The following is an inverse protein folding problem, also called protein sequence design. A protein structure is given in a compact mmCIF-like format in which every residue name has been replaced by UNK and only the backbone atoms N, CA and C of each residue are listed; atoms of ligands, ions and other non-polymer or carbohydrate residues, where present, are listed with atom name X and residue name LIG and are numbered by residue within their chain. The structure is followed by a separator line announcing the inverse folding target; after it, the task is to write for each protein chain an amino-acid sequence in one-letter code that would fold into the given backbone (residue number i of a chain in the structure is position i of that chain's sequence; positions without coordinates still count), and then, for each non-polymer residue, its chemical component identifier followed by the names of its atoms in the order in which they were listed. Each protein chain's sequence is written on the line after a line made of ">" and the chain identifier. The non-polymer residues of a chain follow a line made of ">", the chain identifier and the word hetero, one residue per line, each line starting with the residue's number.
data_IF_456320764322
#
_entry.id   IF_456320764322
#
_cell.length_a   1.000
_cell.length_b   1.000
_cell.length_c   1.000
_cell.angle_alpha   90.00
_cell.angle_beta   90.00
_cell.angle_gamma   90.00
#
_symmetry.space_group_name_H-M   'P 1'
#
loop_
_entity.id
_entity.type
_entity.pdbx_description
1 polymer ?
#
# COMPACT_ATOMS: atom_id res chain seq x y z
N UNK A 1 -1.34 -4.26 -14.78
CA UNK A 1 -1.93 -3.61 -13.65
C UNK A 1 -2.48 -2.25 -13.78
N UNK A 2 -3.98 -2.11 -13.75
CA UNK A 2 -4.46 -1.13 -13.86
C UNK A 2 -4.10 -0.01 -12.70
N UNK A 3 -4.20 0.06 -11.33
CA UNK A 3 -4.04 0.61 -10.84
C UNK A 3 -3.27 0.33 -9.67
N UNK A 4 -2.93 1.01 -9.05
CA UNK A 4 -1.60 0.83 -7.34
C UNK A 4 -1.89 1.86 -6.59
N UNK A 5 -1.89 2.02 -5.62
CA UNK A 5 -1.18 2.49 -4.18
C UNK A 5 -0.85 2.39 -3.47
N UNK A 6 0.27 2.34 -3.20
CA UNK A 6 1.87 1.78 -2.71
C UNK A 6 2.90 2.64 -1.70
N UNK A 7 2.94 2.31 -0.82
CA UNK A 7 4.34 3.12 0.37
C UNK A 7 5.73 2.32 0.02
N UNK A 8 6.51 2.99 -0.13
CA UNK A 8 7.64 1.88 -0.63
C UNK A 8 8.54 3.06 0.48
N UNK A 9 9.20 1.95 1.14
CA UNK A 9 9.67 2.02 2.33
C UNK A 9 11.84 2.08 2.03
N UNK A 10 12.50 2.94 2.31
CA UNK A 10 13.99 3.01 3.01
C UNK A 10 14.22 2.27 4.07
N UNK A 11 13.88 1.22 4.27
CA UNK A 11 14.54 0.63 5.37
C UNK A 11 15.85 1.02 6.25
N UNK A 12 16.64 0.62 5.23
CA UNK A 12 18.47 1.35 5.76
C UNK A 12 18.81 2.82 5.55
N UNK A 13 17.40 3.78 5.23
CA UNK A 13 17.80 5.24 5.04
C UNK A 13 18.57 5.52 3.83
N UNK A 14 19.22 4.39 3.10
CA UNK A 14 19.91 4.70 2.48
C UNK A 14 19.71 4.51 0.78
N UNK A 15 19.87 5.83 0.20
CA UNK A 15 19.34 5.68 -1.17
C UNK A 15 20.21 5.24 -2.43
N UNK A 16 21.31 4.84 -1.54
CA UNK A 16 22.33 4.40 -2.69
C UNK A 16 22.30 2.73 -2.62
N UNK A 17 21.57 2.05 -1.69
CA UNK A 17 20.89 0.66 -1.01
C UNK A 17 19.78 0.43 -2.04
N UNK A 18 19.07 -0.81 -1.69
CA UNK A 18 17.57 -0.87 -2.20
C UNK A 18 17.70 -1.30 -3.79
N UNK A 19 15.90 -0.81 -3.89
CA UNK A 19 15.67 -0.58 -5.42
C UNK A 19 16.67 0.15 -6.59
N UNK A 20 16.50 0.17 -7.38
CA UNK A 20 16.56 0.77 -8.50
C UNK A 20 15.37 1.26 -9.47
N UNK A 21 14.19 1.00 -8.89
CA UNK A 21 12.53 1.07 -9.65
C UNK A 21 11.05 0.09 -8.64
N UNK A 22 10.43 1.38 -8.51
CA UNK A 22 10.34 2.38 -9.46
C UNK A 22 11.16 3.45 -8.83
N UNK A 23 11.35 3.30 -7.31
CA UNK A 23 11.91 4.26 -6.27
C UNK A 23 13.47 4.27 -5.84
N UNK A 24 14.70 4.56 -5.68
CA UNK A 24 15.55 4.11 -5.31
C UNK A 24 15.75 4.31 -4.38
N UNK A 25 16.29 3.32 -3.47
CA UNK A 25 16.65 3.12 -1.88
C UNK A 25 15.85 2.33 -1.26
N UNK A 26 14.92 1.91 -1.69
CA UNK A 26 13.55 1.00 -1.33
C UNK A 26 13.79 -0.63 -1.50
N UNK A 27 13.91 -1.07 -0.21
CA UNK A 27 13.68 -2.78 0.15
C UNK A 27 12.14 -3.22 0.16
N UNK A 28 11.26 -2.50 0.66
CA UNK A 28 9.55 -3.07 0.85
C UNK A 28 8.79 -1.59 -0.14
N UNK A 29 7.83 -2.88 -0.15
CA UNK A 29 6.33 -1.91 -0.52
C UNK A 29 5.19 -2.36 0.14
N UNK A 30 4.49 -1.44 0.67
CA UNK A 30 2.82 -1.62 1.36
C UNK A 30 2.00 -1.03 0.11
N UNK A 31 1.30 -2.19 -0.62
CA UNK A 31 0.68 -2.37 -1.48
C UNK A 31 -0.80 -2.56 -1.53
N UNK A 32 -1.66 -1.48 -2.10
CA UNK A 32 -2.84 -1.85 -3.20
C UNK A 32 -3.20 -1.84 -4.23
N UNK A 33 -3.18 -3.57 -5.29
CA UNK A 33 -2.80 -3.75 -6.61
C UNK A 33 -3.74 -4.19 -7.13
N UNK A 34 -4.75 -3.60 -8.03
CA UNK A 34 -5.21 -4.49 -9.16
C UNK A 34 -4.94 -4.48 -10.44
N UNK A 35 -4.64 -5.87 -10.69
CA UNK A 35 -4.21 -6.84 -12.07
C UNK A 35 -5.25 -6.57 -12.72
N UNK A 36 -5.15 -6.19 -14.28
CA UNK A 36 -5.71 -6.75 -15.15
C UNK A 36 -4.92 -7.13 -16.45
N UNK A 37 -5.76 -7.73 -17.19
CA UNK A 37 -5.06 -8.15 -18.68
C UNK A 37 -5.64 -6.80 -19.09
N UNK A 38 -4.49 -6.54 -20.48
CA UNK A 38 -4.55 -5.68 -21.24
C UNK A 38 -5.87 -5.74 -22.28
N UNK A 39 -6.23 -4.51 -22.50
CA UNK A 39 -7.90 -4.51 -22.94
C UNK A 39 -8.50 -4.42 -22.23
N UNK A 40 -8.98 -4.86 -21.02
CA UNK A 40 -10.08 -5.22 -20.45
C UNK A 40 -11.08 -3.50 -19.97
N UNK A 41 -12.06 -3.68 -19.59
CA UNK A 41 -12.84 -2.34 -19.81
C UNK A 41 -12.45 -2.14 -18.17
N UNK A 42 -12.88 -1.06 -17.55
CA UNK A 42 -12.32 -0.45 -16.00
C UNK A 42 -12.67 -1.46 -14.92
N UNK A 43 -12.12 -1.73 -13.98
CA UNK A 43 -12.76 -2.38 -13.18
C UNK A 43 -13.47 -1.03 -11.91
N UNK A 44 -14.68 -1.35 -11.56
CA UNK A 44 -15.87 -0.43 -11.13
C UNK A 44 -15.95 -1.75 -9.91
N UNK A 45 -15.31 -1.66 -8.80
CA UNK A 45 -15.20 -2.17 -7.81
C UNK A 45 -14.59 -1.52 -6.39
N UNK A 46 -15.15 -1.62 -5.30
CA UNK A 46 -14.78 -0.81 -4.11
C UNK A 46 -12.84 -1.01 -4.35
N UNK A 47 -12.30 -0.07 -3.32
CA UNK A 47 -10.71 -0.38 -3.57
C UNK A 47 -10.52 -1.70 -2.95
N UNK A 48 -11.37 -2.39 -1.43
CA UNK A 48 -11.04 -3.14 -1.09
C UNK A 48 -11.85 -4.64 -1.55
N UNK A 49 -12.83 -4.36 -2.42
CA UNK A 49 -13.23 -5.59 -3.23
C UNK A 49 -12.25 -5.70 -4.55
N UNK A 50 -11.67 -4.97 -4.86
CA UNK A 50 -11.25 -4.36 -6.29
C UNK A 50 -9.50 -4.89 -6.49
N UNK A 51 -8.90 -5.05 -4.56
CA UNK A 51 -7.41 -4.88 -5.10
C UNK A 51 -6.71 -6.20 -4.40
N UNK A 52 -5.73 -6.44 -4.67
CA UNK A 52 -4.57 -7.18 -3.86
C UNK A 52 -3.98 -6.28 -2.65
N UNK A 53 -4.05 -6.82 -1.57
CA UNK A 53 -3.16 -6.34 -0.37
C UNK A 53 -2.49 -6.99 0.25
N UNK A 54 -0.66 -6.45 0.08
CA UNK A 54 0.28 -7.09 0.68
C UNK A 54 1.01 -6.43 0.40
N UNK A 55 2.60 -6.72 1.31
CA UNK A 55 3.51 -6.46 0.91
C UNK A 55 4.72 -7.30 -0.20
N UNK A 56 5.65 -6.07 -0.78
CA UNK A 56 6.78 -6.62 -1.25
C UNK A 56 7.88 -6.22 -1.10
N UNK A 57 8.48 -7.23 -1.58
CA UNK A 57 9.75 -7.16 -1.19
C UNK A 57 11.03 -7.12 -2.11
N UNK A 58 11.23 -5.95 -2.67
CA UNK A 58 11.58 -4.99 -3.56
C UNK A 58 13.45 -5.40 -3.71
N UNK A 59 13.89 -6.21 -4.82
CA UNK A 59 15.28 -6.36 -5.06
C UNK A 59 15.89 -5.56 -5.35
N UNK A 60 17.26 -5.24 -5.52
CA UNK A 60 17.67 -4.28 -6.06
C UNK A 60 18.16 -3.77 -7.56
N UNK A 61 17.89 -5.41 -8.13
CA UNK A 61 17.50 -5.43 -9.59
C UNK A 61 15.85 -4.87 -10.34
N UNK A 62 15.15 -4.29 -9.32
CA UNK A 62 14.04 -3.98 -9.18
C UNK A 62 13.12 -5.18 -9.43
N UNK A 63 13.14 -6.33 -9.26
CA UNK A 63 12.23 -7.89 -9.02
C UNK A 63 11.33 -7.14 -7.76
N UNK A 64 10.17 -7.73 -8.07
CA UNK A 64 9.17 -7.79 -6.95
C UNK A 64 8.73 -9.37 -6.23
N UNK A 65 9.30 -9.60 -5.17
CA UNK A 65 8.74 -10.88 -4.11
C UNK A 65 7.49 -10.74 -3.70
N UNK A 66 6.69 -11.19 -3.70
CA UNK A 66 5.79 -10.91 -3.04
C UNK A 66 5.60 -11.88 -1.40
N UNK A 67 5.63 -10.84 -0.19
CA UNK A 67 5.42 -11.01 1.24
C UNK A 67 4.26 -11.23 1.91
N UNK A 68 3.76 -10.31 2.70
CA UNK A 68 2.21 -11.20 3.26
C UNK A 68 1.24 -10.10 2.96
N UNK A 69 0.37 -10.89 3.03
CA UNK A 69 -1.52 -10.61 3.20
C UNK A 69 -1.31 -9.19 4.24
N UNK A 70 -2.22 -7.87 4.20
CA UNK A 70 -2.11 -6.89 4.97
C UNK A 70 -3.84 -7.06 5.26
N UNK A 71 -3.91 -5.85 6.15
CA UNK A 71 -5.24 -5.44 6.84
C UNK A 71 -5.12 -4.19 6.17
N UNK A 72 -6.51 -3.84 5.42
CA UNK A 72 -6.74 -2.38 4.67
C UNK A 72 -8.13 -1.97 5.35
N UNK A 73 -8.12 -0.40 6.07
CA UNK A 73 -9.54 0.02 6.00
C UNK A 73 -9.48 1.27 4.97
N UNK A 74 -10.99 1.64 4.59
CA UNK A 74 -10.78 2.57 3.93
C UNK A 74 -11.98 3.60 4.36
N UNK A 75 -11.69 4.82 4.91
CA UNK A 75 -12.65 5.73 5.31
C UNK A 75 -13.28 6.64 4.04
N UNK A 76 -14.22 6.75 3.40
CA UNK A 76 -14.78 7.07 2.71
C UNK A 76 -15.10 9.10 3.01
N UNK A 77 -15.89 8.95 4.10
CA UNK A 77 -16.05 10.39 4.95
C UNK A 77 -14.50 10.93 4.85
N UNK A 78 -13.46 10.61 5.20
CA UNK A 78 -12.50 11.34 5.54
C UNK A 78 -11.21 10.81 4.24
N UNK A 79 -11.61 10.18 3.15
CA UNK A 79 -11.13 9.93 1.84
C UNK A 79 -9.43 9.15 2.53
N UNK A 80 -9.82 8.74 3.44
CA UNK A 80 -8.24 8.03 3.70
C UNK A 80 -8.83 6.34 3.63
N UNK A 81 -7.33 6.03 3.43
CA UNK A 81 -6.51 4.76 3.25
C UNK A 81 -5.66 4.27 4.39
N UNK A 82 -6.01 3.45 5.28
CA UNK A 82 -5.08 2.71 6.00
C UNK A 82 -4.67 1.53 5.66
N UNK A 83 -3.49 1.19 5.40
CA UNK A 83 -2.35 -0.28 5.52
C UNK A 83 -1.89 -0.34 6.67
N UNK A 84 -2.12 -1.88 6.99
CA UNK A 84 -1.50 -2.07 8.24
C UNK A 84 -0.90 -3.51 8.16
N UNK A 85 0.46 -3.63 8.23
CA UNK A 85 1.25 -4.98 8.21
C UNK A 85 1.98 -5.12 9.83
N UNK A 86 2.49 -6.05 9.37
CA UNK A 86 2.56 -6.68 10.84
C UNK A 86 4.72 -6.40 10.41
N UNK A 87 5.15 -5.93 11.54
CA UNK A 87 6.47 -5.92 12.00
C UNK A 87 6.83 -6.84 12.68
N UNK A 88 6.56 -8.36 12.52
CA UNK A 88 6.85 -9.41 13.05
C UNK A 88 7.22 -10.18 11.80
N UNK A 89 6.98 -9.73 10.33
CA UNK A 89 7.32 -9.99 9.08
C UNK A 89 8.91 -9.53 8.58
N UNK A 90 9.19 -10.85 8.44
CA UNK A 90 11.45 -10.53 8.40
C UNK A 90 11.36 -9.51 7.28
N UNK A 91 10.48 -9.05 6.18
CA UNK A 91 10.32 -7.88 5.42
C UNK A 91 10.65 -6.14 5.90
N UNK A 92 9.68 -6.36 7.04
CA UNK A 92 9.46 -5.16 8.04
C UNK A 92 9.91 -5.20 9.16
N UNK A 93 11.01 -6.03 9.61
CA UNK A 93 11.16 -5.78 11.25
C UNK A 93 12.19 -5.01 11.85
N UNK A 94 12.77 -4.72 10.53
CA UNK A 94 13.88 -3.59 10.69
C UNK A 94 13.15 -1.85 10.25
N UNK A 95 11.86 -2.09 9.55
CA UNK A 95 11.15 -0.70 9.20
C UNK A 95 11.29 0.08 10.47
N UNK A 96 11.65 1.23 11.05
CA UNK A 96 11.60 2.36 12.00
C UNK A 96 10.49 3.49 11.77
N UNK A 97 10.29 3.96 12.50
CA UNK A 97 9.04 4.99 12.83
C UNK A 97 10.15 6.68 12.37
N UNK A 98 11.52 5.81 12.08
CA UNK A 98 12.47 7.48 11.33
C UNK A 98 12.61 7.28 9.62
N UNK A 99 11.91 6.19 9.45
CA UNK A 99 12.84 5.36 7.90
C UNK A 99 11.96 6.36 6.71
N UNK A 100 12.85 6.18 5.89
CA UNK A 100 12.64 6.99 4.59
C UNK A 100 11.26 6.49 3.81
N UNK A 101 10.49 7.32 3.17
CA UNK A 101 9.11 6.41 2.78
C UNK A 101 8.94 7.74 1.44
N UNK A 102 7.68 7.12 0.53
CA UNK A 102 7.05 7.69 -0.51
C UNK A 102 5.96 6.70 -0.45
N UNK A 103 4.75 7.91 -0.81
CA UNK A 103 3.74 7.18 -1.54
C UNK A 103 4.14 7.11 -3.16
N UNK A 104 3.53 6.40 -3.82
CA UNK A 104 3.01 6.40 -5.68
C UNK A 104 1.64 5.94 -5.37
N UNK A 105 1.06 6.37 -6.58
CA UNK A 105 0.30 6.33 -7.14
C UNK A 105 0.24 5.83 -8.32
N UNK A 106 0.39 4.42 -9.14
CA UNK A 106 0.36 4.18 -10.58
C UNK A 106 -0.87 3.34 -11.10
N UNK A 107 -1.35 4.19 -12.64
CA UNK A 107 -2.25 3.89 -13.38
C UNK A 107 -1.57 3.61 -15.06
N UNK A 108 -2.70 3.10 -15.94
CA UNK A 108 -2.34 2.74 -17.02
C UNK A 108 -3.17 4.22 -17.71
N UNK A 109 -2.24 4.75 -18.43
CA UNK A 109 -2.48 6.33 -19.08
C UNK A 109 -2.66 5.62 -20.48
N UNK A 110 -2.98 6.55 -21.66
CA UNK A 110 -3.00 6.00 -23.00
C UNK A 110 -1.56 6.03 -23.50
N UNK A 111 -0.42 6.57 -23.00
CA UNK A 111 0.73 6.15 -23.44
C UNK A 111 1.91 5.35 -22.93
N UNK A 112 1.07 4.76 -21.77
CA UNK A 112 1.97 4.03 -20.91
C UNK A 112 1.40 3.63 -19.28
N UNK A 113 2.39 3.12 -18.68
CA UNK A 113 1.79 3.42 -17.17
C UNK A 113 2.28 5.10 -16.91
N UNK A 114 1.82 5.68 -16.21
CA UNK A 114 1.34 6.78 -15.38
C UNK A 114 1.48 6.51 -13.95
N UNK A 115 2.63 7.65 -13.02
CA UNK A 115 2.64 7.34 -11.34
C UNK A 115 3.05 8.85 -11.28
N UNK A 116 1.97 9.15 -10.17
CA UNK A 116 2.53 10.14 -9.39
C UNK A 116 3.06 9.66 -8.19
N UNK A 117 4.40 10.12 -7.93
CA UNK A 117 5.57 9.56 -6.91
C UNK A 117 5.86 10.96 -5.74
N UNK A 118 5.41 10.92 -4.63
CA UNK A 118 5.24 12.30 -3.37
C UNK A 118 6.78 12.15 -3.55
N UNK A 119 7.11 13.70 -2.67
CA UNK A 119 8.47 13.64 -2.00
C UNK A 119 8.84 12.49 -1.14
N UNK A 120 10.21 12.41 -0.95
CA UNK A 120 10.50 11.14 0.06
C UNK A 120 10.40 12.37 1.36
N UNK A 121 10.29 11.07 2.25
CA UNK A 121 10.18 11.74 4.01
C UNK A 121 10.95 10.73 4.72
N UNK A 122 11.70 11.28 5.95
CA UNK A 122 11.93 10.31 6.87
C UNK A 122 10.64 10.55 8.53
N UNK A 123 10.56 9.16 8.67
CA UNK A 123 9.80 8.94 10.15
C UNK A 123 8.17 9.30 10.09
N UNK A 124 7.52 9.88 11.09
CA UNK A 124 5.89 9.84 11.11
C UNK A 124 5.58 11.43 10.49
N UNK A 125 6.55 12.03 9.96
CA UNK A 125 5.87 13.20 8.76
C UNK A 125 5.36 13.16 8.06
N UNK A 126 4.35 13.88 7.94
CA UNK A 126 2.78 13.92 7.02
C UNK A 126 3.68 14.56 5.46
N UNK A 127 3.68 13.72 4.66
CA UNK A 127 3.98 13.97 3.08
C UNK A 127 2.96 14.70 2.49
N UNK A 128 2.96 15.93 1.80
CA UNK A 128 1.68 16.19 1.21
C UNK A 128 2.11 16.06 -0.30
N UNK A 129 1.59 15.90 -1.03
CA UNK A 129 1.01 16.11 -3.10
C UNK A 129 0.16 16.94 -3.01
N UNK A 130 0.33 18.52 -3.16
CA UNK A 130 -0.57 19.99 -3.43
C UNK A 130 -1.09 19.62 -4.88
N UNK A 131 -0.19 19.14 -5.90
CA UNK A 131 -0.21 18.95 -7.76
C UNK A 131 -1.66 18.37 -7.67
N UNK A 132 -1.95 17.02 -7.51
CA UNK A 132 -3.23 16.04 -7.10
C UNK A 132 -3.60 15.75 -8.97
N UNK A 133 -2.55 15.25 -9.47
CA UNK A 133 -2.03 15.10 -10.89
C UNK A 133 -2.60 14.09 -11.63
N UNK A 134 -3.21 13.03 -10.42
CA UNK A 134 -4.05 11.72 -11.01
C UNK A 134 -5.29 12.31 -11.53
N UNK A 135 -5.67 11.74 -12.30
CA UNK A 135 -7.39 12.01 -13.67
C UNK A 135 -8.20 11.95 -12.68
N UNK A 136 -9.56 12.93 -12.78
CA UNK A 136 -10.46 13.29 -11.62
C UNK A 136 -11.47 11.84 -11.58
N UNK A 137 -10.84 10.67 -11.93
CA UNK A 137 -12.02 9.45 -11.75
C UNK A 137 -10.98 8.13 -10.67
N UNK A 138 -10.06 8.76 -10.45
CA UNK A 138 -8.53 7.89 -9.87
C UNK A 138 -8.68 8.63 -8.09
N UNK A 139 -8.26 7.81 -7.25
CA UNK A 139 -8.32 8.32 -6.10
C UNK A 139 -6.38 8.88 -5.90
N UNK A 140 -6.33 9.99 -5.95
CA UNK A 140 -5.23 10.85 -5.36
C UNK A 140 -4.78 10.74 -3.97
N UNK A 141 -2.99 10.56 -3.90
CA UNK A 141 -2.55 10.51 -2.54
C UNK A 141 -2.46 12.06 -2.46
N UNK A 142 -3.19 12.80 -1.91
CA UNK A 142 -2.69 14.46 -1.33
C UNK A 142 -2.29 14.76 0.27
N UNK A 143 -2.07 13.70 0.94
CA UNK A 143 -0.89 13.54 1.89
C UNK A 143 -0.97 12.11 2.55
N UNK A 144 0.07 11.61 3.20
CA UNK A 144 0.17 10.35 3.75
C UNK A 144 1.63 10.58 5.12
N UNK A 145 1.45 9.51 5.90
CA UNK A 145 2.66 9.55 6.77
C UNK A 145 2.70 8.00 7.11
N UNK A 146 3.71 7.72 7.46
CA UNK A 146 4.38 5.53 8.27
C UNK A 146 3.81 6.01 9.47
N UNK A 147 3.34 5.29 10.48
CA UNK A 147 3.55 4.72 11.57
C UNK A 147 3.97 3.49 12.29
N UNK A 148 5.14 2.98 12.61
CA UNK A 148 5.93 1.84 12.58
C UNK A 148 5.55 1.66 14.18
N UNK A 149 4.94 2.50 15.10
CA UNK A 149 4.91 2.28 16.34
C UNK A 149 4.01 1.14 17.03
N UNK A 150 3.01 0.56 16.14
CA UNK A 150 2.10 0.03 16.27
C UNK A 150 2.76 -1.74 16.48
N UNK A 151 3.07 -2.36 17.52
CA UNK A 151 3.24 -3.59 17.67
C UNK A 151 2.44 -4.85 17.39
N UNK A 152 1.24 -4.72 17.46
CA UNK A 152 0.26 -5.59 17.74
C UNK A 152 0.16 -5.71 16.76
N UNK A 153 -0.50 -7.63 16.52
CA UNK A 153 -0.98 -8.21 15.44
C UNK A 153 -2.25 -7.47 14.82
N UNK A 154 -2.16 -7.03 13.19
CA UNK A 154 -3.47 -6.96 12.52
C UNK A 154 -4.31 -7.51 13.30
N UNK A 155 -6.08 -6.93 14.33
CA UNK A 155 -6.66 -7.45 14.74
C UNK A 155 -7.54 -7.43 14.14
N UNK A 156 -8.23 -6.66 13.07
CA UNK A 156 -9.15 -6.20 11.54
C UNK A 156 -8.58 -6.79 10.97
N UNK A 157 -8.93 -8.73 10.73
CA UNK A 157 -9.11 -9.17 9.47
C UNK A 157 -10.74 -8.33 8.40
N UNK A 158 -10.91 -7.56 8.20
CA UNK A 158 -12.34 -7.56 7.61
C UNK A 158 -12.63 -5.86 7.12
N UNK A 159 -13.29 -6.20 6.52
CA UNK A 159 -13.96 -4.18 5.36
C UNK A 159 -14.38 -3.60 6.14
N UNK A 160 -13.84 -2.41 6.81
CA UNK A 160 -14.65 -1.45 7.49
C UNK A 160 -15.05 -0.14 6.66
N UNK A 161 -16.29 -0.81 5.99
CA UNK A 161 -17.69 -0.12 5.08
C UNK A 161 -17.52 -0.31 4.15
N UNK A 162 -18.10 -0.95 3.24
CA UNK A 162 -19.32 -0.68 2.36
C UNK A 162 -20.86 -1.34 2.46
N UNK A 163 -20.88 -2.76 3.89
CA UNK A 163 -22.00 -2.08 4.35
C UNK A 163 -22.22 -2.80 5.69
N UNK A 164 -21.03 -2.64 6.19
CA UNK A 164 -21.55 -2.79 8.06
C UNK A 164 -21.23 -4.23 8.53
N UNK A 165 -20.67 -5.19 8.04
CA UNK A 165 -21.06 -6.77 8.64
C UNK A 165 -19.19 -6.75 8.11
N UNK A 166 -18.87 -7.11 9.53
CA UNK A 166 -17.58 -8.36 10.15
C UNK A 166 -18.17 -9.64 9.85
N UNK A 167 -17.91 -10.31 8.90
CA UNK A 167 -18.82 -11.99 8.88
C UNK A 167 -16.91 -12.37 9.36
N UNK A 168 -17.21 -12.22 10.84
CA UNK A 168 -16.56 -13.61 11.67
C UNK A 168 -16.89 -14.58 10.96
N UNK A 169 -15.51 -15.45 10.71
CA UNK A 169 -15.70 -16.87 10.04
C UNK A 169 -15.79 -17.58 11.81
N UNK A 170 -17.39 -18.30 12.44
CA UNK A 170 -17.37 -18.47 12.86
C UNK A 170 -16.43 -20.41 13.00
N UNK A 171 -15.41 -19.93 13.73
CA UNK A 171 -15.15 -21.63 14.39
C UNK A 171 -16.35 -22.05 14.88
N UNK A 172 -16.72 -23.45 14.41
CA UNK A 172 -17.69 -23.98 14.44
C UNK A 172 -17.30 -24.82 16.18
N UNK A 173 -18.46 -24.73 16.98
CA UNK A 173 -18.03 -25.81 17.90
C UNK A 173 -17.65 -26.74 18.12
N UNK A 174 -16.14 -26.88 19.04
CA UNK A 174 -15.96 -28.43 19.04
C UNK A 174 -16.65 -29.60 19.42
N UNK A 175 -17.16 -30.09 18.90
CA UNK A 175 -18.06 -31.40 18.94
C UNK A 175 -17.04 -32.13 19.70
N UNK A 176 -17.59 -32.58 20.81
CA UNK A 176 -17.05 -33.40 21.77
C UNK A 176 -16.57 -34.98 21.33
#
# INVERSE_FOLDING_TARGET
>A
MEYEWSIYIDSDNNLSTGSSWPINGCEVSISLINFKSSGSTQHDDTILGGTQHNTWIVDEDGSFNYGHEIDITVNYSTNTITMIASKEWEELIDVEGTDGFYFIASWYAADGISRDITNHSGGSNVITDPEGDVSYGFIDILQGSLDASQTSDPANKGDLNFDGYITLRHTGPATC
#
